data_IF_124777880619
#
_entry.id   IF_124777880619
#
_cell.length_a   1.000
_cell.length_b   1.000
_cell.length_c   1.000
_cell.angle_alpha   90.00
_cell.angle_beta   90.00
_cell.angle_gamma   90.00
#
_symmetry.space_group_name_H-M   'P 1'
#
loop_
_entity.id
_entity.type
_entity.pdbx_description
1 polymer ?
#
# COMPACT_ATOMS: atom_id res chain seq x y z
N UNK A 1 -7.74 60.67 -55.87
CA UNK A 1 -6.91 61.12 -54.78
C UNK A 1 -7.22 59.70 -54.26
N UNK A 2 -6.00 58.81 -54.54
CA UNK A 2 -5.78 57.85 -54.53
C UNK A 2 -4.88 57.86 -52.87
N UNK A 3 -5.53 57.36 -52.26
CA UNK A 3 -4.43 57.15 -50.67
C UNK A 3 -4.09 55.93 -50.50
N UNK A 4 -2.35 55.56 -50.72
CA UNK A 4 -2.25 54.35 -50.86
C UNK A 4 -1.98 54.09 -49.33
N UNK A 5 -2.95 53.01 -48.87
CA UNK A 5 -3.04 52.39 -47.65
C UNK A 5 -1.63 51.14 -47.41
N UNK A 6 -0.58 50.80 -47.19
CA UNK A 6 0.58 50.31 -47.02
C UNK A 6 0.07 49.25 -46.01
N UNK A 7 -0.37 47.79 -45.87
CA UNK A 7 -0.07 46.84 -44.51
C UNK A 7 1.14 47.11 -44.16
N UNK A 8 1.05 47.11 -43.16
CA UNK A 8 2.00 46.64 -42.20
C UNK A 8 1.97 45.60 -41.40
N UNK A 9 2.94 44.99 -42.34
CA UNK A 9 2.72 42.80 -41.88
C UNK A 9 4.08 43.42 -40.80
N UNK A 10 3.27 42.90 -39.67
CA UNK A 10 4.38 42.41 -38.44
C UNK A 10 4.31 40.97 -38.75
N UNK A 11 6.12 40.80 -38.68
CA UNK A 11 6.64 39.98 -38.44
C UNK A 11 6.62 39.03 -37.02
N UNK A 12 6.35 38.37 -36.72
CA UNK A 12 5.93 37.70 -35.43
C UNK A 12 7.47 36.30 -35.53
N UNK A 13 8.73 36.83 -35.23
CA UNK A 13 9.59 36.04 -34.69
C UNK A 13 9.37 35.30 -33.63
N UNK A 14 9.43 34.00 -33.64
CA UNK A 14 9.04 33.40 -32.64
C UNK A 14 10.48 32.80 -32.55
N UNK A 15 11.42 33.17 -31.40
CA UNK A 15 12.32 32.70 -30.84
C UNK A 15 12.64 31.30 -30.50
N UNK A 16 12.88 30.47 -30.88
CA UNK A 16 13.23 29.04 -30.61
C UNK A 16 14.13 28.93 -29.47
N UNK A 17 13.55 29.07 -28.23
CA UNK A 17 15.02 28.49 -26.91
C UNK A 17 15.20 27.38 -26.89
N UNK A 18 16.27 27.04 -27.21
CA UNK A 18 17.00 25.44 -26.93
C UNK A 18 16.19 25.00 -25.60
N UNK A 19 15.58 23.75 -25.54
CA UNK A 19 15.58 22.63 -24.38
C UNK A 19 17.12 22.09 -23.91
N UNK A 20 17.62 22.36 -23.26
CA UNK A 20 18.75 21.45 -22.51
C UNK A 20 18.55 20.58 -21.86
N UNK A 21 17.52 19.82 -22.71
CA UNK A 21 17.86 18.08 -22.09
C UNK A 21 19.23 17.71 -21.40
N UNK A 22 19.33 17.86 -20.15
CA UNK A 22 19.85 17.10 -18.87
C UNK A 22 19.75 16.17 -19.20
N UNK A 23 21.22 15.66 -20.07
CA UNK A 23 21.60 14.19 -20.26
C UNK A 23 21.74 13.68 -18.35
N UNK A 24 20.92 12.63 -17.73
CA UNK A 24 21.15 12.01 -16.65
C UNK A 24 22.12 10.88 -16.97
N UNK A 25 23.03 11.37 -16.03
CA UNK A 25 24.37 10.25 -16.49
C UNK A 25 23.43 8.42 -16.04
N UNK A 26 24.22 7.52 -16.54
CA UNK A 26 23.86 5.97 -16.47
C UNK A 26 23.83 6.22 -14.73
N UNK A 27 22.36 5.57 -14.62
CA UNK A 27 22.17 4.99 -13.19
C UNK A 27 23.46 3.79 -13.06
N UNK A 28 23.81 3.91 -11.99
CA UNK A 28 25.17 2.83 -11.78
C UNK A 28 24.08 2.04 -11.02
N UNK A 29 23.21 0.69 -11.11
CA UNK A 29 23.07 -0.01 -10.15
C UNK A 29 23.91 -1.25 -9.43
N UNK A 30 23.95 -0.50 -7.93
CA UNK A 30 24.63 -1.82 -7.24
C UNK A 30 24.03 -2.51 -6.31
N UNK A 31 24.80 -4.03 -6.79
CA UNK A 31 23.83 -4.96 -5.77
C UNK A 31 24.11 -5.02 -4.38
N UNK A 32 23.41 -4.77 -3.91
CA UNK A 32 23.53 -4.81 -2.24
C UNK A 32 23.14 -6.40 -1.41
N UNK A 33 24.01 -7.23 -0.77
CA UNK A 33 23.16 -8.37 -0.32
C UNK A 33 22.74 -7.76 1.25
N UNK A 34 21.48 -7.44 1.21
CA UNK A 34 20.60 -7.51 2.34
C UNK A 34 20.37 -8.59 3.04
N UNK A 35 20.80 -8.94 4.29
CA UNK A 35 20.28 -9.78 5.57
C UNK A 35 19.09 -9.02 5.89
N UNK A 36 17.76 -9.76 5.69
CA UNK A 36 16.31 -8.84 6.27
C UNK A 36 16.44 -9.45 7.71
N UNK A 37 15.97 -8.76 8.44
CA UNK A 37 15.76 -9.61 9.43
C UNK A 37 14.68 -10.95 9.68
N UNK A 38 14.74 -11.82 10.16
CA UNK A 38 13.90 -12.88 10.00
C UNK A 38 12.39 -12.43 10.74
N UNK A 39 11.36 -12.40 10.11
CA UNK A 39 10.02 -11.94 10.43
C UNK A 39 8.93 -12.84 10.18
N UNK A 40 8.98 -14.50 10.46
CA UNK A 40 8.29 -15.11 10.59
C UNK A 40 8.06 -15.79 12.04
N UNK A 41 7.71 -14.61 12.61
CA UNK A 41 6.88 -14.75 13.90
C UNK A 41 5.75 -14.94 13.56
N UNK A 42 5.58 -15.94 14.49
CA UNK A 42 4.00 -16.18 14.11
C UNK A 42 3.01 -15.56 15.18
N UNK A 43 1.64 -15.14 15.78
CA UNK A 43 0.87 -14.36 16.18
C UNK A 43 1.48 -15.51 17.47
N UNK A 44 1.38 -13.91 18.81
CA UNK A 44 1.32 -14.77 20.53
C UNK A 44 0.56 -15.96 20.55
N UNK A 45 1.03 -16.54 21.68
CA UNK A 45 0.01 -17.67 22.00
C UNK A 45 -0.84 -17.20 22.74
N UNK A 46 -2.12 -17.54 22.51
CA UNK A 46 -3.27 -17.30 23.23
C UNK A 46 -5.39 -17.93 22.56
N UNK A 47 -6.12 -17.61 23.20
CA UNK A 47 -7.25 -18.17 22.81
C UNK A 47 -7.47 -17.91 21.38
N UNK A 48 -7.41 -18.79 20.36
CA UNK A 48 -7.41 -18.46 18.85
C UNK A 48 -6.48 -18.28 18.51
N UNK A 49 -5.51 -18.21 18.45
CA UNK A 49 -3.84 -18.40 17.95
C UNK A 49 -4.07 -19.36 16.60
N UNK A 50 -4.27 -20.41 16.78
CA UNK A 50 -4.42 -21.48 16.01
C UNK A 50 -4.99 -20.73 14.63
N UNK A 51 -6.26 -20.72 15.27
CA UNK A 51 -7.11 -20.00 13.97
C UNK A 51 -6.37 -18.95 13.25
N UNK A 52 -6.00 -17.78 13.81
CA UNK A 52 -5.08 -16.81 13.57
C UNK A 52 -3.76 -17.03 12.44
N UNK A 53 -2.99 -17.70 13.25
CA UNK A 53 -2.19 -18.64 12.32
C UNK A 53 -2.14 -19.22 11.27
N UNK A 54 -2.94 -20.05 11.19
CA UNK A 54 -3.03 -20.82 10.29
C UNK A 54 -3.80 -20.16 8.83
N UNK A 55 -5.02 -19.12 9.49
CA UNK A 55 -5.19 -18.61 8.21
C UNK A 55 -5.12 -17.25 7.76
N UNK A 56 -4.75 -16.43 8.63
CA UNK A 56 -3.93 -15.25 7.99
C UNK A 56 -2.25 -15.50 7.25
N UNK A 57 -1.51 -15.80 8.52
CA UNK A 57 -0.10 -16.23 7.73
C UNK A 57 0.53 -16.11 6.28
N UNK A 58 -0.86 -17.12 5.92
CA UNK A 58 -0.47 -17.55 4.05
C UNK A 58 -0.35 -16.39 3.30
N UNK A 59 -1.03 -15.24 3.91
CA UNK A 59 -0.66 -13.70 2.85
C UNK A 59 -0.05 -12.72 3.65
N UNK A 60 0.14 -12.60 5.02
CA UNK A 60 0.49 -11.53 5.70
C UNK A 60 1.91 -12.28 6.77
N UNK A 61 2.65 -11.20 7.26
CA UNK A 61 3.43 -11.38 8.88
C UNK A 61 2.30 -10.93 9.62
N UNK A 62 2.76 -11.67 10.74
CA UNK A 62 2.11 -11.69 11.90
C UNK A 62 2.21 -10.14 12.24
N UNK A 63 3.52 -9.63 11.95
CA UNK A 63 3.64 -8.59 12.06
C UNK A 63 3.50 -7.04 11.39
N UNK A 64 3.21 -7.79 10.39
CA UNK A 64 2.00 -6.73 9.70
C UNK A 64 0.75 -6.28 10.36
N UNK A 65 -0.05 -7.12 10.96
CA UNK A 65 -1.14 -6.84 11.82
C UNK A 65 -0.98 -6.75 13.30
N UNK A 66 0.33 -6.95 13.88
CA UNK A 66 0.49 -6.49 14.85
C UNK A 66 0.76 -5.16 15.39
N UNK A 67 1.35 -5.01 14.11
CA UNK A 67 1.45 -2.99 14.24
C UNK A 67 0.33 -2.32 13.56
N UNK A 68 -0.71 -2.55 13.12
CA UNK A 68 -2.11 -2.24 13.09
C UNK A 68 -2.33 -1.10 14.58
N UNK A 69 -2.89 0.00 14.41
CA UNK A 69 -3.40 0.86 15.68
C UNK A 69 -4.67 -0.06 16.10
N UNK A 70 -4.87 0.17 17.84
CA UNK A 70 -5.52 -0.32 18.36
C UNK A 70 -7.16 -0.32 17.69
N UNK A 71 -8.12 -1.06 17.61
CA UNK A 71 -9.32 -1.25 17.11
C UNK A 71 -10.38 -1.36 17.76
N UNK A 72 -11.83 -1.04 17.54
CA UNK A 72 -12.97 -1.74 17.72
C UNK A 72 -13.06 -3.06 17.26
N UNK A 73 -14.43 -4.23 18.10
CA UNK A 73 -14.79 -5.33 17.72
C UNK A 73 -15.01 -5.10 16.15
N UNK A 74 -16.01 -4.30 16.27
CA UNK A 74 -16.56 -3.91 14.65
C UNK A 74 -15.80 -3.43 13.54
N UNK A 75 -14.72 -2.80 13.82
CA UNK A 75 -13.92 -2.63 13.20
C UNK A 75 -12.51 -3.61 12.78
N UNK A 76 -11.83 -4.63 13.70
CA UNK A 76 -12.01 -5.62 13.47
C UNK A 76 -12.69 -6.90 12.30
N UNK A 77 -13.98 -6.96 12.99
CA UNK A 77 -15.05 -7.68 11.96
C UNK A 77 -15.02 -7.46 11.11
N UNK A 78 -14.97 -5.86 10.50
CA UNK A 78 -14.94 -5.53 8.91
C UNK A 78 -13.76 -5.46 8.09
N UNK A 79 -12.69 -5.51 8.86
CA UNK A 79 -11.15 -6.21 8.37
C UNK A 79 -11.44 -7.58 8.00
N UNK A 80 -11.64 -8.79 8.92
CA UNK A 80 -11.26 -9.82 8.66
C UNK A 80 -12.62 -10.23 7.41
N UNK A 81 -13.65 -9.28 7.52
CA UNK A 81 -14.65 -9.75 6.39
C UNK A 81 -14.35 -9.28 5.07
N UNK A 82 -13.26 -8.01 4.99
CA UNK A 82 -12.66 -7.57 3.74
C UNK A 82 -11.67 -8.86 3.01
N UNK A 83 -11.39 -9.11 4.09
CA UNK A 83 -10.53 -10.14 3.45
C UNK A 83 -11.06 -11.19 3.11
N UNK A 84 -12.06 -11.99 3.53
CA UNK A 84 -13.26 -13.47 2.76
C UNK A 84 -14.06 -12.33 1.97
N UNK A 85 -14.47 -11.21 1.88
CA UNK A 85 -15.26 -10.92 0.86
C UNK A 85 -14.51 -10.63 -0.82
N UNK A 86 -13.85 -9.39 -0.38
CA UNK A 86 -12.84 -8.55 -1.52
C UNK A 86 -12.06 -9.63 -1.46
N UNK A 87 -10.65 -10.15 -0.84
CA UNK A 87 -9.29 -10.36 -1.05
C UNK A 87 -9.46 -11.71 -1.11
N UNK A 88 -10.38 -12.54 -1.22
CA UNK A 88 -11.40 -13.97 -1.40
C UNK A 88 -10.10 -14.78 -0.20
N UNK A 89 -9.77 -14.12 0.83
CA UNK A 89 -8.74 -14.86 1.87
C UNK A 89 -9.34 -16.51 2.13
N UNK A 90 -9.35 -17.69 1.89
CA UNK A 90 -9.91 -18.98 2.23
C UNK A 90 -9.53 -19.08 4.29
N UNK A 91 -10.47 -18.36 4.48
CA UNK A 91 -11.09 -18.44 6.00
C UNK A 91 -12.20 -19.23 6.04
N UNK A 92 -12.07 -20.50 6.71
CA UNK A 92 -13.38 -20.80 6.93
C UNK A 92 -14.57 -19.92 7.75
N UNK A 93 -15.95 -20.20 7.29
CA UNK A 93 -16.78 -19.26 8.11
C UNK A 93 -16.49 -19.20 9.68
N UNK A 94 -16.49 -20.72 10.05
CA UNK A 94 -16.14 -21.08 12.08
C UNK A 94 -14.91 -20.17 12.43
N UNK A 95 -14.08 -19.89 11.57
CA UNK A 95 -12.62 -19.48 12.43
C UNK A 95 -12.75 -17.52 12.44
N UNK A 96 -13.75 -17.71 11.39
CA UNK A 96 -13.88 -15.91 11.63
C UNK A 96 -13.96 -15.41 12.82
N UNK A 97 -14.99 -16.04 13.33
CA UNK A 97 -15.13 -15.62 14.99
C UNK A 97 -14.06 -15.75 15.82
N UNK A 98 -13.28 -16.46 16.03
CA UNK A 98 -12.23 -16.94 16.71
C UNK A 98 -11.07 -15.80 16.53
N UNK A 99 -10.93 -15.67 15.47
CA UNK A 99 -10.00 -14.51 14.33
C UNK A 99 -10.15 -13.27 14.95
N UNK A 100 -11.48 -12.79 15.36
CA UNK A 100 -12.00 -11.36 15.81
C UNK A 100 -12.17 -11.34 17.13
N UNK A 101 -12.17 -12.52 17.98
CA UNK A 101 -12.18 -12.72 19.47
C UNK A 101 -10.74 -12.47 19.85
N UNK A 102 -9.37 -13.19 18.91
CA UNK A 102 -8.34 -12.66 19.54
C UNK A 102 -7.62 -11.58 19.25
N UNK A 103 -8.08 -10.63 18.25
CA UNK A 103 -7.56 -9.53 17.73
C UNK A 103 -8.16 -8.60 18.21
N UNK A 104 -9.31 -8.78 18.70
CA UNK A 104 -10.09 -7.93 20.12
C UNK A 104 -8.85 -7.81 21.29
N UNK A 105 -8.81 -9.44 22.13
CA UNK A 105 -7.93 -9.31 22.87
C UNK A 105 -6.74 -8.98 23.00
N UNK A 106 -6.17 -8.88 21.71
CA UNK A 106 -4.56 -8.76 21.72
C UNK A 106 -4.73 -7.24 21.38
N UNK A 107 -5.50 -6.61 20.37
CA UNK A 107 -5.20 -5.14 20.01
C UNK A 107 -6.39 -4.55 20.05
N UNK A 108 -7.61 -5.34 21.11
CA UNK A 108 -8.94 -4.29 21.07
C UNK A 108 -8.32 -2.36 21.53
N UNK A 109 -9.42 -1.75 20.90
CA UNK A 109 -9.19 -0.46 21.45
C UNK A 109 -10.31 -0.77 22.73
N UNK A 110 -10.02 -0.01 23.61
CA UNK A 110 -10.70 0.01 25.07
C UNK A 110 -11.91 1.22 25.13
#
# INVERSE_FOLDING_TARGET
MFRNLLPLIFVLTVAATPSIAGSAGPIELKTTKLDLPDSDKMFPDGRGSDAINNNCLACHSAGMVLNQPAMSREAWTSEVKKMVNNYKAPIAPEDVGAIVDYLVALKGAK
#
